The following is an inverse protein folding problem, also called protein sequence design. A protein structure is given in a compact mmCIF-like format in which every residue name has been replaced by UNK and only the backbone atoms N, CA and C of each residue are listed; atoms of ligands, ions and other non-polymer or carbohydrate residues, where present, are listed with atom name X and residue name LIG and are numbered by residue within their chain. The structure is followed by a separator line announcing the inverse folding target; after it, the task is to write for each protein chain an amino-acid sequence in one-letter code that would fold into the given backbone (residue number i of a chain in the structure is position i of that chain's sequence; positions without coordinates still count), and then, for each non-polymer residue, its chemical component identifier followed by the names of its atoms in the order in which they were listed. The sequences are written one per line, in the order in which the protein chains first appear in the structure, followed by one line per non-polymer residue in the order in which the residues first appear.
data_IF_969918053623
#
_entry.id   IF_969918053623
#
_cell.length_a   1.000
_cell.length_b   1.000
_cell.length_c   1.000
_cell.angle_alpha   90.00
_cell.angle_beta   90.00
_cell.angle_gamma   90.00
#
_symmetry.space_group_name_H-M   'P 1'
#
loop_
_entity.id
_entity.type
_entity.pdbx_description
1 polymer ?
#
# COMPACT_ATOMS: atom_id res chain seq x y z
N UNK A 1 -9.41 -54.73 -61.27
CA UNK A 1 -9.93 -53.51 -61.53
C UNK A 1 -9.27 -52.65 -60.85
N UNK A 2 -7.86 -52.18 -61.40
CA UNK A 2 -8.43 -51.28 -62.42
C UNK A 2 -9.03 -49.80 -61.88
N UNK A 3 -8.59 -48.54 -61.66
CA UNK A 3 -7.48 -48.01 -62.13
C UNK A 3 -6.53 -46.91 -61.58
N UNK A 4 -5.39 -46.20 -61.05
CA UNK A 4 -5.13 -45.15 -60.92
C UNK A 4 -4.04 -44.55 -61.86
N UNK A 5 -3.55 -43.29 -61.59
CA UNK A 5 -2.52 -42.67 -62.55
C UNK A 5 -3.14 -41.98 -63.65
N UNK A 6 -2.54 -40.38 -64.07
CA UNK A 6 -1.15 -39.70 -64.28
C UNK A 6 -1.87 -38.25 -64.40
N UNK A 7 -0.88 -37.00 -63.83
CA UNK A 7 0.22 -36.36 -64.14
C UNK A 7 0.51 -36.38 -65.56
N UNK A 8 1.20 -35.27 -65.93
CA UNK A 8 2.08 -34.78 -67.56
C UNK A 8 1.45 -33.82 -68.00
N UNK A 9 1.75 -32.52 -68.10
CA UNK A 9 2.55 -31.69 -69.19
C UNK A 9 3.23 -32.15 -70.15
N UNK A 10 4.33 -31.61 -71.82
CA UNK A 10 3.56 -30.12 -72.10
C UNK A 10 3.18 -30.33 -73.51
N UNK A 11 3.28 -28.75 -74.06
CA UNK A 11 4.30 -28.80 -75.00
C UNK A 11 3.93 -27.42 -76.16
N UNK A 12 5.23 -26.46 -76.34
CA UNK A 12 4.97 -25.64 -77.54
C UNK A 12 4.71 -25.99 -78.72
N UNK A 13 4.16 -24.50 -79.58
CA UNK A 13 4.65 -24.06 -80.42
C UNK A 13 3.95 -22.72 -81.01
N UNK A 14 4.83 -21.93 -81.19
CA UNK A 14 4.07 -21.09 -82.61
C UNK A 14 5.29 -21.04 -83.69
N UNK A 15 5.05 -19.91 -84.47
CA UNK A 15 4.25 -19.24 -84.87
C UNK A 15 4.41 -18.86 -86.56
N UNK A 16 3.46 -18.08 -87.25
CA UNK A 16 3.50 -17.92 -88.79
C UNK A 16 2.31 -18.76 -89.67
N UNK A 17 1.80 -18.45 -90.42
CA UNK A 17 2.28 -17.55 -91.59
C UNK A 17 1.03 -16.62 -92.55
N UNK A 18 1.08 -15.62 -92.98
CA UNK A 18 0.23 -14.84 -94.12
C UNK A 18 0.04 -15.19 -95.55
N UNK A 19 -0.93 -14.87 -95.72
CA UNK A 19 -1.06 -14.46 -97.32
C UNK A 19 -2.21 -13.99 -97.76
N UNK A 20 -2.22 -12.53 -98.33
CA UNK A 20 -2.76 -11.40 -99.77
C UNK A 20 -4.67 -11.17 -99.30
N UNK A 21 -4.80 -9.90 -99.91
CA UNK A 21 -5.59 -9.20 -100.51
C UNK A 21 -6.51 -9.69 -101.69
N UNK A 22 -7.52 -9.12 -101.90
CA UNK A 22 -7.75 -7.87 -102.91
C UNK A 22 -8.44 -6.98 -102.23
N UNK A 23 -8.32 -5.54 -103.29
CA UNK A 23 -9.28 -4.79 -103.19
C UNK A 23 -9.90 -4.54 -104.53
N UNK A 24 -10.85 -3.25 -104.51
CA UNK A 24 -11.10 -2.08 -103.68
C UNK A 24 -12.56 -2.34 -104.21
N UNK A 25 -13.58 -1.28 -104.12
CA UNK A 25 -13.17 0.04 -103.62
C UNK A 25 -14.41 1.13 -102.60
N UNK A 26 -14.00 2.16 -102.29
CA UNK A 26 -14.41 3.19 -101.00
C UNK A 26 -15.65 3.85 -100.82
N UNK A 27 -16.62 3.94 -99.93
CA UNK A 27 -17.12 4.59 -99.36
C UNK A 27 -16.56 5.74 -98.64
N UNK A 28 -16.59 6.55 -99.04
CA UNK A 28 -16.63 7.83 -98.04
C UNK A 28 -17.69 8.68 -97.12
N UNK A 29 -17.68 7.98 -95.84
CA UNK A 29 -18.27 8.28 -94.32
C UNK A 29 -17.86 9.83 -93.81
N UNK A 30 -18.44 10.23 -93.51
CA UNK A 30 -17.73 11.42 -93.26
C UNK A 30 -17.39 11.56 -91.32
N UNK A 31 -15.77 11.28 -91.14
CA UNK A 31 -15.63 11.61 -89.74
C UNK A 31 -16.35 12.82 -89.23
N UNK A 32 -17.13 13.02 -88.50
CA UNK A 32 -17.53 13.47 -87.69
C UNK A 32 -16.83 14.03 -86.48
N UNK A 33 -16.15 14.88 -85.77
CA UNK A 33 -15.44 15.45 -85.04
C UNK A 33 -16.02 14.60 -84.06
N UNK A 34 -15.57 13.87 -83.02
CA UNK A 34 -16.02 13.76 -81.69
C UNK A 34 -15.65 14.53 -80.53
N UNK A 35 -16.62 15.49 -80.34
CA UNK A 35 -16.09 17.24 -79.35
C UNK A 35 -16.53 16.34 -78.14
N UNK A 36 -14.75 16.06 -77.65
CA UNK A 36 -14.45 15.45 -76.44
C UNK A 36 -14.79 16.99 -75.61
N UNK A 37 -15.99 17.04 -75.10
CA UNK A 37 -16.06 17.94 -74.12
C UNK A 37 -15.00 17.86 -72.86
N UNK A 38 -14.52 18.74 -72.67
CA UNK A 38 -14.04 18.19 -71.34
C UNK A 38 -14.99 17.68 -70.07
N UNK A 39 -14.56 16.92 -69.65
CA UNK A 39 -15.55 16.61 -68.09
C UNK A 39 -14.95 17.64 -67.82
N UNK A 40 -16.05 18.42 -67.04
CA UNK A 40 -15.96 19.35 -66.36
C UNK A 40 -15.69 18.94 -64.39
N UNK A 41 -15.15 18.71 -64.16
CA UNK A 41 -14.79 18.13 -62.46
C UNK A 41 -15.41 18.91 -61.98
N UNK A 42 -16.28 18.03 -61.65
CA UNK A 42 -17.38 18.38 -60.40
C UNK A 42 -16.83 18.10 -58.77
N UNK A 43 -17.21 19.40 -57.94
CA UNK A 43 -16.68 19.03 -56.31
C UNK A 43 -17.77 19.25 -56.16
N UNK A 44 -17.85 18.57 -54.43
CA UNK A 44 -18.99 17.86 -53.47
C UNK A 44 -18.21 18.27 -52.36
N UNK A 45 -19.66 18.64 -51.08
CA UNK A 45 -19.12 18.76 -50.11
C UNK A 45 -19.13 17.49 -49.08
N UNK A 46 -18.25 17.34 -48.11
CA UNK A 46 -18.93 16.06 -47.10
C UNK A 46 -18.46 17.03 -45.99
N UNK A 47 -19.84 17.21 -44.92
CA UNK A 47 -19.99 17.56 -43.21
C UNK A 47 -19.72 16.38 -42.77
N UNK A 48 -18.59 16.50 -41.74
CA UNK A 48 -18.55 15.35 -40.23
C UNK A 48 -18.46 16.10 -39.56
N UNK A 49 -19.53 15.07 -38.47
CA UNK A 49 -19.94 15.41 -37.12
C UNK A 49 -19.25 14.19 -36.17
N UNK A 50 -18.73 14.79 -35.02
CA UNK A 50 -17.97 13.57 -34.14
C UNK A 50 -19.05 14.14 -32.86
N UNK A 51 -20.24 12.92 -32.47
CA UNK A 51 -21.23 13.21 -31.57
C UNK A 51 -21.31 11.91 -30.38
N UNK A 52 -21.36 12.35 -29.49
CA UNK A 52 -21.48 11.70 -28.12
C UNK A 52 -22.85 10.63 -28.64
N UNK A 53 -23.09 10.11 -27.34
CA UNK A 53 -24.50 9.06 -27.08
C UNK A 53 -25.71 10.16 -26.98
N UNK A 54 -25.42 11.00 -26.34
CA UNK A 54 -26.47 12.22 -26.29
C UNK A 54 -26.80 13.13 -27.50
N UNK A 55 -26.35 13.23 -28.68
CA UNK A 55 -25.51 14.15 -29.63
C UNK A 55 -25.38 14.65 -29.57
N UNK A 56 -24.31 15.15 -28.29
CA UNK A 56 -23.59 16.34 -27.94
C UNK A 56 -22.35 16.61 -28.93
N UNK A 57 -21.76 17.54 -29.50
CA UNK A 57 -20.25 17.18 -30.06
C UNK A 57 -19.58 17.25 -29.70
N UNK A 58 -18.67 16.45 -29.18
CA UNK A 58 -17.09 16.15 -29.26
C UNK A 58 -16.21 17.14 -29.29
N UNK A 59 -16.56 18.04 -30.90
CA UNK A 59 -15.78 19.43 -31.01
C UNK A 59 -16.23 20.22 -32.33
N UNK A 60 -16.22 21.02 -32.88
CA UNK A 60 -16.86 21.55 -33.85
C UNK A 60 -16.90 20.64 -35.05
N UNK A 61 -17.72 21.10 -36.25
CA UNK A 61 -17.83 20.03 -37.28
C UNK A 61 -16.65 20.35 -38.15
N UNK A 62 -16.52 19.69 -38.84
CA UNK A 62 -15.90 19.30 -40.23
C UNK A 62 -15.88 19.47 -41.89
N UNK A 63 -15.79 20.00 -42.71
CA UNK A 63 -16.18 20.64 -44.11
C UNK A 63 -14.72 19.65 -44.93
N UNK A 64 -15.24 18.55 -46.06
CA UNK A 64 -13.72 18.28 -46.57
C UNK A 64 -14.65 18.30 -48.08
N UNK A 65 -13.77 19.13 -48.90
CA UNK A 65 -14.37 19.49 -49.78
C UNK A 65 -13.23 18.70 -51.02
N UNK A 66 -14.09 18.16 -52.66
CA UNK A 66 -13.01 17.10 -53.37
C UNK A 66 -13.90 17.11 -54.53
N UNK A 67 -13.25 16.45 -55.83
CA UNK A 67 -14.08 16.19 -56.37
C UNK A 67 -14.51 15.06 -57.00
N UNK A 68 -15.53 14.85 -57.49
CA UNK A 68 -16.73 13.86 -57.31
C UNK A 68 -15.95 12.32 -57.82
N UNK A 69 -16.01 11.26 -56.98
CA UNK A 69 -15.32 10.07 -57.62
C UNK A 69 -14.18 10.05 -57.11
N UNK A 70 -13.46 10.67 -56.22
CA UNK A 70 -11.89 10.90 -55.65
C UNK A 70 -11.99 10.23 -54.52
N UNK A 71 -10.99 10.04 -53.83
CA UNK A 71 -11.38 9.18 -52.99
C UNK A 71 -10.85 10.12 -51.49
N UNK A 72 -12.15 9.68 -50.23
CA UNK A 72 -12.27 10.85 -49.57
C UNK A 72 -11.91 10.13 -47.92
N UNK A 73 -10.25 10.94 -47.85
CA UNK A 73 -9.72 10.45 -46.46
C UNK A 73 -10.26 11.00 -45.22
N UNK A 74 -10.95 10.48 -44.43
CA UNK A 74 -11.40 10.63 -43.03
C UNK A 74 -11.09 10.81 -41.75
N UNK A 75 -10.88 11.70 -41.36
CA UNK A 75 -9.88 12.48 -40.03
C UNK A 75 -10.66 11.38 -38.82
N UNK A 76 -10.06 10.10 -38.82
CA UNK A 76 -9.94 9.51 -37.21
C UNK A 76 -9.81 10.04 -36.25
N UNK A 77 -10.91 9.77 -35.84
CA UNK A 77 -10.59 11.12 -34.21
C UNK A 77 -10.24 9.94 -32.89
N UNK A 78 -9.64 10.18 -31.73
CA UNK A 78 -9.66 9.41 -30.59
C UNK A 78 -10.22 10.80 -29.52
N UNK A 79 -11.41 10.51 -29.39
CA UNK A 79 -11.31 11.55 -27.61
C UNK A 79 -11.12 11.02 -26.40
N UNK A 80 -10.10 11.28 -25.72
CA UNK A 80 -9.99 11.13 -24.46
C UNK A 80 -10.97 10.53 -23.49
N UNK A 81 -11.40 9.14 -23.19
CA UNK A 81 -12.14 8.71 -22.64
C UNK A 81 -13.73 7.97 -23.39
N UNK A 82 -13.55 8.04 -24.64
CA UNK A 82 -14.58 7.65 -25.22
C UNK A 82 -14.07 6.31 -26.71
N UNK A 83 -14.62 5.48 -26.93
CA UNK A 83 -14.63 4.76 -28.62
C UNK A 83 -15.49 4.92 -28.92
N UNK A 84 -15.32 4.88 -30.71
CA UNK A 84 -15.98 5.18 -31.93
C UNK A 84 -16.95 3.94 -31.94
N UNK A 85 -18.10 4.02 -31.67
CA UNK A 85 -19.14 3.09 -31.41
C UNK A 85 -20.15 2.88 -33.06
N UNK A 86 -20.45 3.80 -33.55
CA UNK A 86 -21.11 3.49 -34.75
C UNK A 86 -20.41 4.82 -35.75
N UNK A 87 -20.87 4.81 -37.17
CA UNK A 87 -20.58 5.93 -38.19
C UNK A 87 -22.07 5.54 -38.70
N UNK A 88 -22.44 6.69 -39.40
CA UNK A 88 -23.73 6.96 -40.49
C UNK A 88 -23.16 7.64 -41.49
N UNK A 89 -23.75 7.03 -42.79
CA UNK A 89 -23.91 7.57 -43.98
C UNK A 89 -21.99 7.84 -44.36
N UNK A 90 -21.51 6.70 -43.85
CA UNK A 90 -19.41 6.79 -44.49
C UNK A 90 -19.32 6.63 -46.19
N UNK A 91 -18.79 7.36 -46.48
CA UNK A 91 -18.46 6.83 -47.92
C UNK A 91 -16.93 6.94 -47.67
N UNK A 92 -16.96 5.85 -49.18
CA UNK A 92 -15.21 6.31 -49.17
C UNK A 92 -14.41 6.95 -50.69
N UNK A 93 -15.54 7.65 -51.10
CA UNK A 93 -15.56 8.62 -52.12
C UNK A 93 -16.02 10.16 -52.03
N UNK A 94 -15.82 10.52 -52.52
CA UNK A 94 -16.61 12.08 -52.91
C UNK A 94 -17.66 12.05 -53.46
N UNK A 95 -19.03 12.01 -52.90
CA UNK A 95 -20.33 11.76 -53.65
C UNK A 95 -20.22 12.82 -54.90
N UNK A 96 -21.19 12.42 -55.14
CA UNK A 96 -22.08 13.44 -56.23
C UNK A 96 -22.95 14.84 -55.86
N UNK A 97 -23.37 14.50 -54.84
CA UNK A 97 -24.32 15.44 -53.64
C UNK A 97 -23.86 15.55 -52.54
N UNK A 98 -23.63 17.17 -51.94
CA UNK A 98 -23.19 17.29 -50.54
C UNK A 98 -23.63 16.40 -49.53
N UNK A 99 -22.75 16.00 -48.38
CA UNK A 99 -23.46 14.77 -47.74
C UNK A 99 -22.97 15.07 -46.42
N UNK A 100 -23.14 14.35 -45.14
CA UNK A 100 -23.26 14.30 -43.93
C UNK A 100 -22.85 13.33 -43.56
N UNK A 101 -21.49 13.05 -43.07
CA UNK A 101 -21.39 11.55 -42.14
C UNK A 101 -21.45 11.90 -40.45
N UNK A 102 -21.90 11.07 -39.52
CA UNK A 102 -21.93 10.97 -38.49
C UNK A 102 -21.42 10.25 -37.96
N UNK A 103 -20.26 10.57 -37.18
CA UNK A 103 -19.58 9.40 -35.75
C UNK A 103 -19.88 9.60 -34.67
N UNK A 104 -20.17 8.39 -34.53
CA UNK A 104 -20.97 8.18 -32.61
C UNK A 104 -19.97 7.57 -31.92
N UNK A 105 -19.80 8.84 -30.58
CA UNK A 105 -18.80 8.13 -29.65
C UNK A 105 -19.39 7.65 -28.48
N UNK A 106 -19.05 6.38 -27.69
CA UNK A 106 -19.52 5.76 -26.08
C UNK A 106 -18.49 6.41 -25.25
N UNK A 107 -19.01 6.46 -24.34
CA UNK A 107 -17.93 6.49 -22.67
C UNK A 107 -17.39 5.13 -23.32
N UNK A 108 -15.97 5.04 -22.51
CA UNK A 108 -15.36 3.81 -22.35
C UNK A 108 -15.26 3.82 -20.91
N UNK A 109 -15.88 2.58 -20.23
CA UNK A 109 -15.88 2.32 -18.80
C UNK A 109 -14.66 2.28 -18.03
N UNK A 110 -14.43 3.04 -16.66
CA UNK A 110 -12.56 2.77 -16.57
C UNK A 110 -12.97 1.52 -15.22
N UNK A 111 -12.07 1.62 -14.84
CA UNK A 111 -12.05 0.95 -13.14
C UNK A 111 -12.42 1.89 -12.07
N UNK A 112 -13.06 0.81 -11.26
CA UNK A 112 -13.17 1.87 -10.40
C UNK A 112 -12.36 2.58 -9.29
N UNK A 113 -13.13 3.54 -8.59
CA UNK A 113 -12.16 4.12 -7.56
C UNK A 113 -12.75 3.44 -5.67
N UNK A 114 -12.21 3.04 -5.37
CA UNK A 114 -12.32 2.15 -3.65
C UNK A 114 -11.91 2.87 -2.93
N UNK A 115 -12.66 3.67 -1.90
CA UNK A 115 -12.93 4.53 -1.01
C UNK A 115 -12.92 3.67 0.63
N UNK A 116 -11.94 3.94 0.86
CA UNK A 116 -11.69 3.09 2.20
C UNK A 116 -11.81 4.04 3.50
N UNK A 117 -12.65 3.89 4.47
CA UNK A 117 -13.26 4.85 5.53
C UNK A 117 -12.46 3.87 7.08
N UNK A 118 -10.87 4.10 7.06
CA UNK A 118 -10.69 3.29 8.47
C UNK A 118 -10.38 4.50 9.73
N UNK A 119 -10.35 3.46 10.88
CA UNK A 119 -9.52 4.04 12.10
C UNK A 119 -7.71 4.20 11.83
N UNK A 120 -7.26 5.11 12.89
CA UNK A 120 -5.78 4.92 12.80
C UNK A 120 -5.11 4.22 12.74
N UNK A 121 -5.03 2.67 13.11
CA UNK A 121 -4.44 1.26 12.85
C UNK A 121 -4.75 0.91 11.60
N UNK A 122 -5.89 1.58 10.88
CA UNK A 122 -5.91 1.01 9.30
C UNK A 122 -6.88 0.08 9.02
N UNK A 123 -7.74 -0.25 10.77
CA UNK A 123 -8.43 -0.67 10.17
C UNK A 123 -9.94 -0.13 9.76
N UNK A 124 -10.87 -1.23 8.54
CA UNK A 124 -12.01 -0.66 8.24
C UNK A 124 -13.05 -0.40 9.22
N UNK A 125 -13.84 0.81 8.76
CA UNK A 125 -15.23 1.62 9.92
C UNK A 125 -16.40 1.24 9.32
N UNK A 126 -15.93 0.95 7.68
CA UNK A 126 -17.54 0.45 7.13
C UNK A 126 -16.87 -0.14 5.65
N UNK A 127 -17.61 -1.42 5.12
CA UNK A 127 -17.22 -1.81 3.87
C UNK A 127 -16.87 -0.59 3.05
N UNK A 128 -15.77 -0.77 2.16
CA UNK A 128 -15.30 -0.07 0.97
C UNK A 128 -17.13 0.49 0.11
N UNK A 129 -16.69 1.39 -0.49
CA UNK A 129 -17.89 2.75 -1.29
C UNK A 129 -16.99 2.83 -2.50
N UNK A 130 -17.30 2.05 -3.18
CA UNK A 130 -16.96 2.64 -5.20
C UNK A 130 -17.47 4.18 -5.64
N UNK A 131 -16.71 4.33 -6.32
CA UNK A 131 -17.37 5.30 -7.06
C UNK A 131 -17.09 4.88 -8.35
N UNK A 132 -17.92 4.98 -10.15
CA UNK A 132 -17.91 4.48 -10.99
C UNK A 132 -17.99 5.62 -12.09
N UNK A 133 -17.07 5.69 -13.04
CA UNK A 133 -17.73 7.22 -13.98
C UNK A 133 -17.16 6.83 -15.72
N UNK A 134 -17.05 7.08 -16.05
CA UNK A 134 -16.15 7.08 -17.78
C UNK A 134 -14.70 7.45 -17.50
N UNK A 135 -14.36 6.80 -18.30
CA UNK A 135 -12.02 6.88 -18.28
C UNK A 135 -12.17 8.23 -18.42
N UNK A 136 -10.96 9.08 -17.63
CA UNK A 136 -10.78 10.70 -17.84
C UNK A 136 -11.86 11.36 -16.96
N UNK A 137 -13.19 11.00 -16.99
CA UNK A 137 -13.92 11.13 -15.89
C UNK A 137 -13.45 12.31 -14.67
N UNK A 138 -13.97 12.91 -14.36
CA UNK A 138 -13.34 13.41 -12.87
C UNK A 138 -14.32 12.71 -11.59
N UNK A 139 -13.62 12.50 -10.43
CA UNK A 139 -14.27 12.13 -9.28
C UNK A 139 -13.65 12.61 -8.48
N UNK A 140 -14.65 12.78 -7.35
CA UNK A 140 -14.34 13.07 -5.95
C UNK A 140 -14.99 12.17 -4.85
N UNK A 141 -14.01 11.92 -4.01
CA UNK A 141 -14.85 11.26 -3.08
C UNK A 141 -14.68 12.27 -1.11
N UNK A 142 -15.65 12.05 -0.91
CA UNK A 142 -16.07 12.42 0.13
C UNK A 142 -16.04 11.35 1.60
N UNK A 143 -15.72 12.30 2.56
CA UNK A 143 -15.75 11.56 4.25
C UNK A 143 -17.02 10.79 4.21
N UNK A 144 -17.23 9.83 5.09
CA UNK A 144 -18.17 9.49 5.59
C UNK A 144 -19.18 10.48 6.65
N UNK A 145 -20.73 10.03 5.65
CA UNK A 145 -21.78 10.99 6.58
C UNK A 145 -21.81 11.28 7.66
N UNK A 146 -21.56 12.41 7.98
CA UNK A 146 -21.31 13.25 9.68
C UNK A 146 -20.11 12.81 9.91
N UNK A 147 -18.89 11.96 9.47
CA UNK A 147 -17.84 11.84 9.63
C UNK A 147 -16.59 13.26 9.68
N UNK A 148 -17.09 14.10 8.88
CA UNK A 148 -16.16 14.76 8.44
C UNK A 148 -15.13 15.93 9.84
N UNK A 149 -15.68 15.98 10.38
CA UNK A 149 -14.84 16.51 11.66
C UNK A 149 -14.16 15.51 12.29
N UNK A 150 -14.16 14.02 12.51
CA UNK A 150 -13.53 13.11 12.80
C UNK A 150 -12.10 13.05 11.77
N UNK A 151 -12.18 13.64 10.33
CA UNK A 151 -11.09 13.15 9.50
C UNK A 151 -9.81 14.00 10.00
N UNK A 152 -8.96 12.83 10.35
CA UNK A 152 -7.47 12.92 10.38
C UNK A 152 -6.53 13.15 9.64
N UNK A 153 -7.18 12.21 8.65
CA UNK A 153 -6.10 12.51 7.20
C UNK A 153 -6.81 12.16 6.12
N UNK A 154 -6.80 12.62 5.11
CA UNK A 154 -7.00 12.04 3.70
C UNK A 154 -5.83 12.08 2.72
N UNK A 155 -5.82 10.57 1.86
CA UNK A 155 -5.41 10.74 0.69
C UNK A 155 -5.18 11.82 -0.28
N UNK A 156 -4.35 12.19 -1.01
CA UNK A 156 -3.54 13.23 -2.03
C UNK A 156 -4.38 13.33 -3.30
N UNK A 157 -5.10 11.82 -3.50
CA UNK A 157 -6.14 11.45 -4.34
C UNK A 157 -7.25 11.70 -4.37
N UNK A 158 -8.08 12.50 -3.36
CA UNK A 158 -9.36 12.39 -2.73
C UNK A 158 -10.28 13.19 -4.24
N UNK A 159 -9.33 14.04 -4.85
CA UNK A 159 -9.98 14.53 -6.26
C UNK A 159 -9.12 14.17 -7.26
N UNK A 160 -9.14 13.23 -8.51
CA UNK A 160 -9.01 12.89 -9.30
C UNK A 160 -9.80 12.65 -10.53
N UNK A 161 -9.37 11.83 -11.77
CA UNK A 161 -10.02 10.84 -12.74
C UNK A 161 -10.30 9.61 -12.75
N UNK A 162 -10.93 8.69 -13.23
CA UNK A 162 -10.77 7.53 -13.30
C UNK A 162 -9.99 7.31 -14.48
N UNK A 163 -9.26 6.03 -13.92
CA UNK A 163 -8.73 5.17 -15.06
C UNK A 163 -8.83 3.92 -15.65
N UNK A 164 -8.13 3.41 -16.09
CA UNK A 164 -8.15 1.69 -16.53
C UNK A 164 -7.52 0.68 -15.19
N UNK A 165 -6.94 1.66 -14.03
CA UNK A 165 -6.44 1.36 -13.15
C UNK A 165 -7.36 1.27 -11.81
N UNK A 166 -7.67 0.60 -11.09
CA UNK A 166 -8.49 0.49 -9.64
C UNK A 166 -7.20 1.59 -8.97
N UNK A 167 -8.13 2.79 -8.15
CA UNK A 167 -7.78 3.40 -7.43
C UNK A 167 -8.48 3.49 -5.85
N UNK A 168 -7.57 3.75 -5.46
CA UNK A 168 -7.62 3.56 -3.51
C UNK A 168 -7.06 5.06 -3.32
N UNK A 169 -9.03 5.80 -2.53
CA UNK A 169 -8.92 6.92 -1.75
C UNK A 169 -9.18 6.14 0.04
N UNK A 170 -7.60 6.96 0.64
CA UNK A 170 -8.13 6.48 2.12
C UNK A 170 -8.59 7.91 2.96
N UNK A 171 -9.54 7.57 4.07
CA UNK A 171 -10.14 8.53 4.91
C UNK A 171 -8.97 7.54 6.02
N UNK A 172 -8.77 8.72 7.15
CA UNK A 172 -8.28 8.03 8.24
C UNK A 172 -9.30 8.76 9.03
N UNK A 173 -9.94 8.23 10.57
CA UNK A 173 -10.58 8.80 11.37
C UNK A 173 -10.15 9.00 12.49
N UNK A 174 -10.03 10.25 13.38
CA UNK A 174 -9.72 10.02 15.01
C UNK A 174 -10.74 10.51 15.46
N UNK A 175 -11.74 9.68 15.89
CA UNK A 175 -13.01 10.15 16.52
C UNK A 175 -13.00 10.38 17.89
N UNK A 176 -11.56 10.70 18.79
CA UNK A 176 -11.66 11.23 19.93
C UNK A 176 -11.38 12.45 19.60
N UNK A 177 -10.44 13.04 18.68
CA UNK A 177 -10.03 14.02 18.33
C UNK A 177 -9.38 15.09 19.49
N UNK A 178 -8.17 14.21 19.89
CA UNK A 178 -7.48 14.71 20.73
C UNK A 178 -6.01 15.55 20.89
N UNK A 179 -6.42 16.74 21.95
CA UNK A 179 -5.11 17.86 21.46
C UNK A 179 -4.10 16.79 22.87
N UNK A 180 -3.14 16.09 22.13
CA UNK A 180 -2.16 15.97 23.08
C UNK A 180 -1.15 16.95 23.55
N UNK A 181 -0.98 17.01 24.89
CA UNK A 181 0.21 17.67 25.35
C UNK A 181 1.33 17.21 26.57
N UNK A 182 2.76 17.62 26.70
CA UNK A 182 3.38 17.35 27.47
C UNK A 182 2.93 17.18 28.88
N UNK A 183 3.20 16.57 29.58
CA UNK A 183 3.02 16.36 31.09
C UNK A 183 3.35 17.93 31.61
N UNK A 184 2.26 18.43 32.65
CA UNK A 184 2.68 19.41 33.34
C UNK A 184 3.84 20.00 33.98
N UNK A 185 3.61 20.79 34.39
CA UNK A 185 4.92 21.50 35.17
C UNK A 185 4.94 20.85 37.02
N UNK A 186 3.49 20.40 37.53
CA UNK A 186 3.52 20.02 38.02
C UNK A 186 3.33 18.44 37.75
N UNK A 187 4.20 17.85 37.71
CA UNK A 187 4.60 16.09 37.04
C UNK A 187 3.75 15.18 38.38
N UNK A 188 3.56 15.57 39.36
CA UNK A 188 2.72 14.30 39.83
C UNK A 188 0.95 14.95 40.40
N UNK A 189 0.30 13.57 40.07
CA UNK A 189 -1.11 13.22 40.23
C UNK A 189 -1.08 12.40 41.74
N UNK A 190 -1.89 13.09 42.93
CA UNK A 190 -2.31 12.57 44.25
C UNK A 190 -3.71 12.18 43.90
N UNK A 191 -4.82 10.91 43.90
CA UNK A 191 -5.73 10.75 43.19
C UNK A 191 -6.65 11.13 44.83
N UNK A 192 -7.62 11.97 44.68
CA UNK A 192 -8.66 12.15 46.13
C UNK A 192 -9.42 11.26 46.48
N UNK A 193 -10.05 9.70 45.49
CA UNK A 193 -10.81 8.98 45.40
C UNK A 193 -10.00 8.08 44.83
N UNK A 194 -11.10 6.83 44.27
CA UNK A 194 -10.21 5.65 43.68
C UNK A 194 -10.28 6.35 42.25
N UNK A 195 -9.64 5.74 41.03
CA UNK A 195 -10.05 6.36 39.89
C UNK A 195 -9.73 4.83 38.84
N UNK A 196 -10.77 4.48 38.08
CA UNK A 196 -10.62 3.97 36.98
C UNK A 196 -9.31 4.04 36.02
N UNK A 197 -9.10 3.46 35.07
CA UNK A 197 -7.94 2.83 34.46
C UNK A 197 -8.38 2.73 33.02
N UNK A 198 -7.74 3.36 32.00
CA UNK A 198 -7.75 3.50 30.90
C UNK A 198 -6.99 2.85 29.59
N UNK A 199 -7.04 1.97 28.92
CA UNK A 199 -6.02 1.75 27.51
C UNK A 199 -5.46 2.81 26.80
N UNK A 200 -6.44 3.76 26.60
CA UNK A 200 -6.52 4.98 25.76
C UNK A 200 -7.44 6.11 26.20
N UNK A 201 -7.66 7.40 26.02
CA UNK A 201 -8.28 8.62 26.65
C UNK A 201 -9.64 8.44 26.22
N UNK A 202 -9.97 7.33 26.15
CA UNK A 202 -11.60 6.84 25.73
C UNK A 202 -11.99 6.81 26.76
N UNK A 203 -13.35 6.29 27.23
CA UNK A 203 -14.42 5.96 28.22
C UNK A 203 -14.27 4.66 27.70
N UNK A 204 -14.30 3.98 26.43
CA UNK A 204 -14.67 2.91 25.97
C UNK A 204 -13.47 1.81 26.26
N UNK A 205 -12.67 2.71 26.38
CA UNK A 205 -11.29 1.58 26.81
C UNK A 205 -10.83 1.31 28.50
N UNK A 206 -11.23 0.96 28.81
CA UNK A 206 -11.41 1.17 30.60
C UNK A 206 -11.02 -0.52 30.77
N UNK A 207 -10.15 -0.38 31.38
CA UNK A 207 -9.22 -1.75 32.28
C UNK A 207 -9.56 -1.83 33.28
N UNK A 208 -9.42 -3.32 33.66
CA UNK A 208 -10.07 -3.93 34.98
C UNK A 208 -9.09 -3.44 35.87
N UNK A 209 -8.39 -2.54 35.94
CA UNK A 209 -7.57 -2.32 37.32
C UNK A 209 -8.04 -0.78 37.95
N UNK A 210 -8.01 -0.50 38.66
CA UNK A 210 -8.87 0.81 39.57
C UNK A 210 -7.51 1.41 40.26
N UNK A 211 -6.94 2.87 40.43
CA UNK A 211 -5.95 3.35 41.15
C UNK A 211 -6.71 3.38 42.61
N UNK A 212 -5.96 3.04 43.77
CA UNK A 212 -6.66 3.40 44.89
C UNK A 212 -6.85 5.09 45.38
N UNK A 213 -7.78 5.33 46.48
CA UNK A 213 -7.41 6.40 46.78
C UNK A 213 -6.26 6.92 47.64
N UNK A 214 -5.95 8.44 47.34
CA UNK A 214 -4.06 8.77 47.82
C UNK A 214 -3.22 7.65 47.18
N UNK A 215 -3.00 6.98 46.11
CA UNK A 215 -2.29 7.28 45.32
C UNK A 215 -1.44 8.23 44.98
N UNK A 216 0.03 8.41 44.40
CA UNK A 216 0.50 9.01 43.97
C UNK A 216 1.05 8.72 42.30
N UNK A 217 1.02 9.68 41.66
CA UNK A 217 1.74 8.84 39.77
C UNK A 217 2.34 10.26 39.10
N UNK A 218 3.06 9.74 38.29
CA UNK A 218 4.14 10.81 37.95
C UNK A 218 3.35 10.31 36.08
N UNK A 219 2.88 12.20 35.63
CA UNK A 219 2.30 12.43 34.77
C UNK A 219 3.22 12.10 33.38
N UNK A 220 3.54 11.55 32.45
CA UNK A 220 3.81 11.71 31.51
C UNK A 220 3.47 12.40 30.21
N UNK A 221 2.44 12.91 30.03
CA UNK A 221 1.89 13.50 28.60
C UNK A 221 0.12 13.96 29.11
N UNK A 222 -0.69 14.50 28.62
CA UNK A 222 -1.84 14.72 28.63
C UNK A 222 -2.34 14.99 27.14
N UNK A 223 -3.89 14.65 27.30
CA UNK A 223 -4.76 14.57 26.07
C UNK A 223 -6.00 15.26 26.53
N UNK A 224 -6.63 16.06 25.75
CA UNK A 224 -8.42 16.88 25.91
C UNK A 224 -8.92 16.85 24.89
N UNK A 225 -10.11 16.44 25.14
CA UNK A 225 -11.11 15.85 24.09
C UNK A 225 -11.64 17.22 23.54
N UNK A 226 -12.18 17.08 22.28
CA UNK A 226 -13.23 18.37 21.55
C UNK A 226 -14.71 18.66 22.94
N UNK A 227 -15.16 18.22 24.09
CA UNK A 227 -15.73 18.68 24.72
C UNK A 227 -14.60 19.30 26.01
N UNK A 228 -13.12 19.03 25.96
CA UNK A 228 -12.65 20.13 27.08
C UNK A 228 -12.25 18.82 27.89
N UNK A 229 -12.96 17.64 28.04
CA UNK A 229 -12.11 16.28 29.08
C UNK A 229 -10.77 15.94 29.86
N UNK A 230 -10.08 16.21 30.13
CA UNK A 230 -8.96 16.06 30.26
C UNK A 230 -8.58 14.48 30.99
N UNK A 231 -7.15 14.09 29.85
CA UNK A 231 -6.76 12.63 30.35
C UNK A 231 -5.61 12.90 30.97
N UNK A 232 -5.15 12.22 31.54
CA UNK A 232 -3.92 12.03 32.09
C UNK A 232 -3.48 10.46 31.71
N UNK A 233 -1.78 10.76 31.36
CA UNK A 233 -0.95 9.61 31.07
C UNK A 233 -0.24 8.83 32.30
N UNK A 234 -0.40 8.08 32.77
CA UNK A 234 0.95 7.79 33.74
C UNK A 234 1.67 6.61 33.17
N UNK A 235 2.51 6.64 31.75
CA UNK A 235 2.99 5.43 31.19
C UNK A 235 2.23 4.48 30.73
N UNK A 236 1.85 3.29 31.36
CA UNK A 236 1.11 2.17 31.01
C UNK A 236 -0.24 2.37 31.22
N UNK A 237 -0.98 3.35 31.36
CA UNK A 237 -2.33 3.55 31.50
C UNK A 237 -2.65 5.37 31.68
N UNK A 238 -3.44 5.34 30.75
CA UNK A 238 -4.61 6.69 30.73
C UNK A 238 -5.69 6.98 32.31
N UNK A 239 -5.88 7.97 32.97
CA UNK A 239 -6.97 8.11 33.79
C UNK A 239 -7.45 9.78 33.59
N UNK A 240 -8.69 9.50 34.21
CA UNK A 240 -9.53 10.75 34.01
C UNK A 240 -10.36 11.16 35.17
N UNK A 241 -9.62 11.29 36.52
CA UNK A 241 -10.42 11.71 37.74
C UNK A 241 -10.95 12.94 38.00
N UNK A 242 -11.76 12.52 38.88
CA UNK A 242 -12.99 14.07 38.76
C UNK A 242 -12.44 14.47 39.73
N UNK A 243 -11.57 14.44 41.19
CA UNK A 243 -11.03 14.60 42.31
C UNK A 243 -9.54 14.22 42.18
N UNK A 244 -9.19 15.33 42.06
CA UNK A 244 -6.94 15.06 42.11
C UNK A 244 -6.47 16.56 42.69
N UNK A 245 -5.43 16.20 43.02
CA UNK A 245 -4.19 17.75 43.41
C UNK A 245 -2.95 17.41 42.55
N UNK A 246 -2.36 18.23 42.09
CA UNK A 246 -1.20 18.41 41.59
C UNK A 246 -0.10 18.88 42.35
N UNK A 247 1.09 17.86 41.78
CA UNK A 247 2.34 18.26 42.77
C UNK A 247 3.65 18.23 41.68
N UNK A 248 4.50 19.31 42.21
CA UNK A 248 5.58 19.50 41.48
C UNK A 248 6.27 18.48 41.81
N UNK A 249 6.88 17.96 43.05
CA UNK A 249 7.60 16.73 43.13
C UNK A 249 6.53 15.88 43.48
N UNK A 250 6.91 14.26 44.00
CA UNK A 250 6.18 13.24 44.94
C UNK A 250 5.97 13.63 45.97
N UNK A 251 5.06 14.18 46.48
CA UNK A 251 5.03 14.30 48.22
C UNK A 251 4.91 12.70 49.05
N UNK A 252 4.80 11.81 48.26
CA UNK A 252 5.76 10.68 49.28
C UNK A 252 6.84 9.58 48.88
N UNK A 253 7.38 10.60 48.38
CA UNK A 253 8.78 10.54 48.09
C UNK A 253 9.91 11.06 49.39
N UNK A 254 10.60 9.95 49.72
CA UNK A 254 11.28 10.52 50.78
C UNK A 254 12.66 11.10 49.68
N UNK A 255 13.20 12.09 50.41
CA UNK A 255 14.29 12.57 49.64
C UNK A 255 15.57 12.24 50.11
N UNK A 256 15.43 10.84 51.19
CA UNK A 256 16.56 10.01 51.49
C UNK A 256 16.80 8.71 50.24
N UNK A 257 17.89 8.93 49.79
CA UNK A 257 18.22 8.41 48.65
C UNK A 257 18.46 6.77 49.16
N UNK A 258 17.33 6.34 48.18
CA UNK A 258 17.44 4.68 48.66
C UNK A 258 18.57 4.04 48.44
N UNK A 259 18.83 3.66 49.42
CA UNK A 259 20.17 2.65 49.62
C UNK A 259 19.49 1.28 49.54
N UNK A 260 20.00 0.65 48.41
CA UNK A 260 20.21 -0.49 47.89
C UNK A 260 20.76 -1.20 49.15
N UNK A 261 19.81 -2.25 49.56
CA UNK A 261 20.67 -3.09 51.19
C UNK A 261 21.92 -4.11 50.19
N UNK A 262 22.87 -3.48 50.97
CA UNK A 262 24.16 -4.05 50.77
C UNK A 262 24.27 -6.24 51.56
N UNK A 263 23.81 -6.50 50.49
CA UNK A 263 22.82 -7.67 50.74
C UNK A 263 24.55 -8.69 50.56
N UNK A 264 24.83 -9.21 51.74
CA UNK A 264 26.48 -10.03 52.23
C UNK A 264 25.87 -11.47 51.80
N UNK A 265 25.81 -11.90 50.96
CA UNK A 265 25.80 -13.66 50.58
C UNK A 265 26.93 -13.82 51.20
N UNK A 266 26.09 -14.44 52.53
CA UNK A 266 26.89 -15.10 53.88
C UNK A 266 26.31 -16.62 53.17
N UNK A 267 27.60 -17.94 53.54
CA UNK A 267 26.95 -19.22 53.15
C UNK A 267 28.21 -20.13 53.82
N UNK A 268 27.44 -20.95 54.29
CA UNK A 268 28.61 -22.36 54.99
C UNK A 268 28.99 -23.16 53.70
N UNK A 269 30.00 -23.89 53.97
CA UNK A 269 30.52 -24.89 52.97
C UNK A 269 29.63 -26.10 54.02
N UNK A 270 28.69 -26.98 53.39
CA UNK A 270 27.98 -28.17 53.70
C UNK A 270 28.99 -29.48 53.10
N UNK A 271 29.62 -29.62 51.52
CA UNK A 271 30.19 -30.66 51.58
C UNK A 271 31.12 -29.86 50.34
N UNK A 272 32.74 -30.42 50.40
CA UNK A 272 33.53 -30.60 49.65
C UNK A 272 34.11 -32.05 49.12
N UNK A 273 34.03 -32.05 48.08
CA UNK A 273 34.66 -33.29 46.65
C UNK A 273 35.81 -32.57 46.09
N UNK A 274 36.90 -33.34 46.34
CA UNK A 274 38.14 -33.01 45.55
C UNK A 274 37.92 -34.02 44.30
N UNK A 275 38.14 -33.28 42.92
CA UNK A 275 38.17 -34.57 41.70
C UNK A 275 38.79 -34.24 40.61
N UNK A 276 39.75 -33.18 40.48
CA UNK A 276 40.85 -33.13 39.95
C UNK A 276 40.45 -33.72 38.29
N UNK A 277 39.26 -33.28 37.68
CA UNK A 277 38.50 -33.99 36.60
C UNK A 277 38.84 -32.86 35.45
N UNK A 278 39.04 -33.27 33.88
CA UNK A 278 38.73 -32.27 33.28
C UNK A 278 37.32 -32.70 32.55
N UNK A 279 36.41 -31.15 32.52
CA UNK A 279 35.58 -30.60 31.66
C UNK A 279 35.25 -29.99 30.80
N UNK A 280 34.28 -30.02 29.76
CA UNK A 280 33.73 -28.47 29.10
C UNK A 280 33.38 -27.62 29.34
N UNK A 281 33.26 -26.58 29.14
CA UNK A 281 32.04 -25.12 29.09
C UNK A 281 30.93 -25.90 28.06
N UNK A 282 29.71 -25.49 28.77
CA UNK A 282 28.52 -25.81 27.90
C UNK A 282 27.89 -24.88 27.30
N UNK A 283 28.25 -23.30 27.51
CA UNK A 283 28.04 -22.22 27.31
C UNK A 283 28.94 -21.42 26.58
N UNK A 284 28.97 -20.15 24.86
CA UNK A 284 29.97 -19.14 24.90
C UNK A 284 30.07 -18.29 25.60
N UNK A 285 29.14 -17.81 26.65
CA UNK A 285 29.09 -17.48 27.42
C UNK A 285 29.45 -17.58 29.12
N UNK A 286 30.35 -17.47 29.72
CA UNK A 286 30.39 -18.02 31.51
C UNK A 286 30.54 -16.81 32.27
N UNK A 287 30.40 -17.08 33.14
CA UNK A 287 30.52 -15.87 34.39
C UNK A 287 31.35 -16.77 35.13
N UNK A 288 32.81 -15.91 35.80
CA UNK A 288 33.51 -16.72 36.51
C UNK A 288 33.74 -15.72 37.67
N UNK A 289 33.79 -16.83 38.87
CA UNK A 289 33.57 -16.16 40.27
C UNK A 289 35.51 -16.24 40.96
N UNK A 290 35.56 -14.93 42.11
CA UNK A 290 36.42 -15.45 43.02
C UNK A 290 36.56 -16.52 44.40
N UNK A 291 35.22 -16.39 44.64
CA UNK A 291 35.00 -17.39 45.83
C UNK A 291 33.26 -17.46 45.21
N UNK A 292 32.48 -18.46 45.61
CA UNK A 292 30.74 -18.34 45.11
C UNK A 292 29.95 -17.15 45.39
N UNK A 293 29.33 -16.77 45.10
CA UNK A 293 28.79 -15.23 44.83
C UNK A 293 29.30 -13.84 44.97
N UNK A 294 30.57 -14.23 44.79
CA UNK A 294 31.55 -13.18 45.00
C UNK A 294 32.87 -12.44 43.51
N UNK A 295 32.64 -11.67 43.15
CA UNK A 295 32.85 -10.55 42.27
C UNK A 295 32.85 -11.49 41.15
N UNK A 296 31.51 -11.25 40.18
CA UNK A 296 31.65 -11.92 39.02
C UNK A 296 32.11 -11.33 38.18
N UNK A 297 33.19 -12.40 37.12
CA UNK A 297 33.38 -11.90 35.86
C UNK A 297 32.95 -12.58 34.88
N UNK A 298 32.65 -11.54 33.15
CA UNK A 298 31.65 -12.68 32.82
C UNK A 298 32.39 -12.34 31.21
N UNK A 299 32.64 -13.60 30.77
CA UNK A 299 33.48 -13.34 29.63
C UNK A 299 32.78 -14.48 28.02
N UNK A 300 33.67 -13.89 26.92
CA UNK A 300 33.11 -14.88 26.25
C UNK A 300 34.03 -15.90 25.91
N UNK A 301 33.71 -17.06 25.88
CA UNK A 301 34.49 -18.87 25.75
C UNK A 301 34.59 -19.49 24.25
N UNK A 302 35.39 -20.19 23.67
CA UNK A 302 34.91 -20.88 23.00
C UNK A 302 34.40 -22.16 23.12
N UNK A 303 33.63 -22.25 22.18
CA UNK A 303 32.30 -23.47 22.62
C UNK A 303 32.89 -24.49 22.92
N UNK A 304 32.39 -25.68 23.65
CA UNK A 304 33.50 -27.00 24.61
C UNK A 304 34.98 -26.48 25.11
N UNK A 305 35.52 -25.18 25.01
CA UNK A 305 36.68 -24.99 26.14
C UNK A 305 36.47 -26.21 27.04
N UNK A 306 37.93 -26.30 27.47
CA UNK A 306 38.01 -27.28 28.26
C UNK A 306 38.86 -26.59 29.89
N UNK A 307 38.20 -27.10 31.08
CA UNK A 307 38.55 -26.92 31.87
C UNK A 307 39.00 -27.78 33.02
N UNK A 308 39.92 -27.61 34.24
CA UNK A 308 40.11 -28.13 35.05
C UNK A 308 39.34 -28.27 36.87
N UNK A 309 38.86 -28.91 36.91
CA UNK A 309 38.07 -28.78 38.49
C UNK A 309 38.96 -29.79 39.27
N UNK A 310 39.31 -28.21 40.29
CA UNK A 310 40.24 -29.24 41.63
C UNK A 310 39.37 -29.61 42.18
N UNK A 311 37.89 -28.88 42.89
CA UNK A 311 36.66 -29.61 43.57
C UNK A 311 35.65 -29.15 43.19
N UNK A 312 34.23 -29.67 43.68
CA UNK A 312 33.31 -29.35 43.69
C UNK A 312 32.73 -28.75 45.13
N UNK A 313 32.04 -27.95 45.33
CA UNK A 313 31.98 -27.04 46.27
C UNK A 313 29.96 -27.19 47.08
N UNK A 314 29.63 -27.94 47.56
CA UNK A 314 28.04 -27.80 48.09
C UNK A 314 28.04 -26.81 49.23
N UNK A 315 26.91 -25.82 49.20
CA UNK A 315 26.55 -24.85 50.21
C UNK A 315 25.55 -25.26 50.59
N UNK A 316 25.01 -23.99 52.20
CA UNK A 316 24.01 -24.47 52.76
C UNK A 316 22.78 -23.90 51.82
N UNK A 317 22.75 -23.13 51.18
CA UNK A 317 21.54 -22.59 50.07
C UNK A 317 21.45 -23.87 48.76
N UNK A 318 22.16 -25.00 49.25
CA UNK A 318 22.23 -26.01 48.23
C UNK A 318 22.89 -25.69 46.50
N UNK A 319 23.66 -24.81 46.25
CA UNK A 319 23.89 -24.49 45.11
C UNK A 319 25.43 -25.46 45.49
N UNK A 320 25.90 -25.60 43.59
CA UNK A 320 26.96 -26.66 43.54
C UNK A 320 27.85 -25.45 42.57
N UNK A 321 29.17 -25.35 43.04
CA UNK A 321 30.46 -24.68 42.64
C UNK A 321 31.68 -25.48 42.67
N UNK A 322 32.37 -25.31 41.04
CA UNK A 322 33.42 -25.91 40.84
C UNK A 322 34.33 -24.75 41.26
N UNK A 323 35.44 -25.06 41.94
CA UNK A 323 36.60 -24.33 41.87
C UNK A 323 37.03 -24.98 40.66
N UNK A 324 38.30 -24.22 39.83
CA UNK A 324 38.94 -24.65 38.59
C UNK A 324 40.42 -24.28 39.06
N UNK A 325 41.43 -25.10 38.96
CA UNK A 325 42.71 -25.29 39.29
C UNK A 325 43.31 -23.76 38.83
N UNK A 326 42.79 -22.64 38.17
CA UNK A 326 43.13 -21.82 38.01
C UNK A 326 43.13 -20.52 38.98
N UNK A 327 41.79 -21.46 40.07
CA UNK A 327 41.34 -20.55 41.58
C UNK A 327 40.25 -19.88 41.46
N UNK A 328 39.48 -19.78 40.26
CA UNK A 328 37.96 -19.15 39.31
C UNK A 328 36.93 -20.18 40.12
N UNK A 329 35.89 -19.41 40.31
CA UNK A 329 34.50 -20.51 40.44
C UNK A 329 33.65 -20.92 39.52
N UNK A 330 33.24 -21.39 39.55
CA UNK A 330 31.85 -21.22 38.63
C UNK A 330 30.53 -22.12 38.82
N UNK A 331 29.25 -22.11 38.68
CA UNK A 331 28.47 -23.42 38.63
C UNK A 331 28.57 -24.49 38.13
N UNK A 332 28.54 -25.53 38.56
CA UNK A 332 28.35 -27.25 38.37
C UNK A 332 27.82 -27.15 37.08
N UNK A 333 26.50 -26.37 36.99
CA UNK A 333 25.71 -26.97 35.77
C UNK A 333 25.96 -26.16 34.41
N UNK A 334 27.05 -25.61 34.54
CA UNK A 334 27.60 -24.99 33.34
C UNK A 334 28.76 -25.51 32.73
N UNK A 335 29.05 -27.21 32.96
CA UNK A 335 29.91 -27.81 32.74
C UNK A 335 29.10 -29.60 32.43
N UNK A 336 30.02 -30.17 31.53
CA UNK A 336 30.02 -31.42 31.01
C UNK A 336 30.94 -32.11 31.48
N UNK A 337 31.21 -33.43 32.17
CA UNK A 337 32.31 -33.76 32.60
C UNK A 337 32.28 -34.65 31.26
N UNK A 338 33.79 -34.74 30.73
CA UNK A 338 34.07 -35.64 30.05
C UNK A 338 34.43 -37.41 31.25
#
# INVERSE_FOLDING_TARGET
MHKPVAEQEPIHQAPQSSQNQPVAPASQDETTPLVIMPTQSRFSTVTIHYIDHHRVPLRPTMTLTGEVGTVLDLPWLKFAGYYLAAITNLKQHFPEENTTIWLFYKPQLAAPVMVLHQNLEGGLLIKPQFLSGALNERYQANPLEGGANFVHHISANQTGRFTTKTQFVHFKYDPLNLKHSDAPKQRFIELLESTNTYQQPSEEALTASRLPKHAVWKIYSRAITPSGKQWFNLGSFWISPTRYQLHATNPKGSDETYQVPKFTYRYAVVKTTSLNLSASLNNSTVTFWQAPYDHPTTYQVMPKTRVVIKQVVILDNQSRWCQLKTGQWLMEGLLTLN
#
